data_IF_207472788537
#
_entry.id   IF_207472788537
#
_cell.length_a   1.000
_cell.length_b   1.000
_cell.length_c   1.000
_cell.angle_alpha   90.00
_cell.angle_beta   90.00
_cell.angle_gamma   90.00
#
_symmetry.space_group_name_H-M   'P 1'
#
loop_
_entity.id
_entity.type
_entity.pdbx_description
1 polymer ?
#
# COMPACT_ATOMS: atom_id res chain seq x y z
N UNK A 1 6.07 1.87 -6.89
CA UNK A 1 4.63 1.90 -6.63
C UNK A 1 4.90 3.08 -5.75
N UNK A 2 3.49 4.11 -6.49
CA UNK A 2 3.49 5.43 -5.54
C UNK A 2 2.16 5.15 -4.29
N UNK A 3 1.98 5.42 -3.34
CA UNK A 3 0.77 5.29 -2.28
C UNK A 3 0.55 6.41 -1.74
N UNK A 4 -0.82 7.29 -1.90
CA UNK A 4 -1.08 8.58 -1.57
C UNK A 4 -2.18 8.50 -0.83
N UNK A 5 -2.88 9.08 0.35
CA UNK A 5 -4.24 9.07 1.07
C UNK A 5 -4.26 10.78 1.10
N UNK A 6 -5.63 10.74 1.40
CA UNK A 6 -6.04 12.20 2.18
C UNK A 6 -6.37 12.64 3.42
N UNK A 7 -5.38 11.52 4.02
CA UNK A 7 -5.36 11.44 5.77
C UNK A 7 -5.96 11.33 6.57
N UNK A 8 -7.19 9.90 5.53
CA UNK A 8 -7.69 9.29 6.70
C UNK A 8 -7.48 7.79 6.95
N UNK A 9 -6.33 7.27 5.85
CA UNK A 9 -5.91 5.87 5.67
C UNK A 9 -4.45 5.84 5.98
N UNK A 10 -4.02 5.54 6.88
CA UNK A 10 -2.30 5.13 6.94
C UNK A 10 -2.01 4.21 5.84
N UNK A 11 -0.76 4.87 4.57
CA UNK A 11 -0.43 3.81 4.09
C UNK A 11 0.64 3.37 3.91
N UNK A 12 2.22 3.77 4.58
CA UNK A 12 3.65 3.82 4.81
C UNK A 12 3.14 2.38 5.42
N UNK A 13 2.02 1.35 6.08
CA UNK A 13 2.58 0.22 6.14
C UNK A 13 2.61 -0.93 5.21
N UNK A 14 1.65 0.01 4.01
CA UNK A 14 0.98 -1.28 2.92
C UNK A 14 2.62 -0.95 1.65
N UNK A 15 3.70 0.06 1.91
CA UNK A 15 4.87 0.06 1.68
C UNK A 15 6.11 -0.24 2.08
N UNK A 16 5.84 -0.69 3.87
CA UNK A 16 6.68 -1.63 4.55
C UNK A 16 6.60 -2.49 3.81
N UNK A 17 5.69 -2.80 3.99
CA UNK A 17 4.87 -4.86 3.51
C UNK A 17 5.82 -5.06 2.30
N UNK A 18 5.60 -3.78 1.44
CA UNK A 18 6.29 -4.34 -0.14
C UNK A 18 7.80 -4.04 -0.05
N UNK A 19 8.42 -4.20 1.28
CA UNK A 19 9.74 -3.42 0.90
C UNK A 19 10.39 -2.27 0.93
N UNK A 20 9.28 -1.31 1.11
CA UNK A 20 9.60 0.26 0.50
C UNK A 20 9.22 1.07 2.01
N UNK A 21 9.13 2.35 1.87
CA UNK A 21 8.64 2.93 3.18
C UNK A 21 8.24 4.42 2.71
N UNK A 22 8.49 5.08 3.45
CA UNK A 22 7.81 6.48 3.91
C UNK A 22 7.06 7.46 4.64
N UNK A 23 6.15 8.48 4.24
CA UNK A 23 5.27 9.01 5.45
C UNK A 23 3.94 8.29 5.80
N UNK A 24 3.28 8.87 6.59
CA UNK A 24 2.21 8.24 6.65
C UNK A 24 1.10 8.03 5.77
N UNK A 25 1.28 9.29 5.18
CA UNK A 25 -0.17 9.19 3.98
C UNK A 25 0.53 8.99 2.35
N UNK A 26 1.90 8.95 2.76
CA UNK A 26 2.38 9.27 1.22
C UNK A 26 4.07 8.22 1.67
N UNK A 27 3.87 7.24 1.10
CA UNK A 27 4.74 6.20 0.90
C UNK A 27 4.97 5.57 -0.30
N UNK A 28 6.41 4.72 -0.15
CA UNK A 28 6.13 4.05 -2.00
C UNK A 28 7.19 3.10 -2.03
N UNK A 29 7.49 1.74 -2.77
CA UNK A 29 7.85 0.46 -2.77
C UNK A 29 8.38 0.28 -4.40
N UNK A 30 10.00 0.04 -4.47
CA UNK A 30 10.32 -0.88 -5.61
C UNK A 30 10.03 -2.30 -5.75
N UNK A 31 9.38 -2.80 -6.47
CA UNK A 31 9.29 -4.11 -6.35
C UNK A 31 9.29 -4.68 -7.59
N UNK A 32 10.56 -5.38 -8.27
CA UNK A 32 10.42 -6.21 -9.40
C UNK A 32 9.69 -7.49 -9.57
N UNK A 33 9.10 -7.70 -10.69
CA UNK A 33 8.55 -8.47 -11.22
C UNK A 33 8.06 -8.30 -12.53
N UNK A 34 7.10 -8.69 -13.31
CA UNK A 34 5.91 -8.63 -14.16
C UNK A 34 5.47 -7.55 -14.01
N UNK A 35 4.73 -6.54 -14.73
CA UNK A 35 3.69 -5.68 -14.44
C UNK A 35 2.53 -6.32 -14.02
N UNK A 36 2.09 -7.77 -14.30
CA UNK A 36 0.89 -7.85 -14.40
C UNK A 36 0.56 -8.25 -12.91
N UNK A 37 1.47 -9.51 -12.70
CA UNK A 37 1.68 -9.98 -11.36
C UNK A 37 2.14 -8.86 -10.29
N UNK A 38 2.79 -8.06 -10.54
CA UNK A 38 3.29 -6.97 -9.33
C UNK A 38 1.76 -6.36 -9.31
N UNK A 39 1.19 -5.52 -9.99
CA UNK A 39 0.02 -5.10 -10.42
C UNK A 39 -1.24 -5.77 -9.15
N UNK A 40 -1.10 -7.12 -9.61
CA UNK A 40 -2.65 -8.12 -9.08
C UNK A 40 -1.68 -8.42 -7.33
N UNK A 41 -0.63 -8.13 -7.10
CA UNK A 41 -0.18 -8.41 -5.85
C UNK A 41 -0.35 -6.93 -5.10
N UNK A 42 -0.14 -6.36 -5.98
CA UNK A 42 -0.08 -4.56 -4.93
C UNK A 42 -1.74 -4.26 -4.64
N UNK A 43 -2.45 -4.25 -5.60
CA UNK A 43 -3.99 -4.14 -5.11
C UNK A 43 -4.43 -4.92 -4.13
N UNK A 44 -4.22 -6.43 -4.13
CA UNK A 44 -4.40 -7.27 -2.98
C UNK A 44 -4.08 -7.09 -1.64
N UNK A 45 -3.00 -6.47 -1.55
CA UNK A 45 -2.21 -5.96 -0.47
C UNK A 45 -3.04 -4.61 0.31
N UNK A 46 -2.65 -3.94 -1.02
CA UNK A 46 -3.88 -2.57 -0.56
C UNK A 46 -5.18 -2.57 -0.37
N UNK A 47 -6.35 -3.45 -0.86
CA UNK A 47 -7.15 -3.10 -0.47
C UNK A 47 -7.87 -4.70 0.89
N UNK A 48 -7.02 -5.41 1.07
CA UNK A 48 -7.19 -6.07 2.47
C UNK A 48 -6.69 -4.91 3.88
N UNK A 49 -5.52 -4.41 3.38
CA UNK A 49 -5.31 -3.22 4.30
C UNK A 49 -6.25 -1.83 4.50
N UNK A 50 -6.84 -1.38 3.39
CA UNK A 50 -7.65 -0.84 3.85
C UNK A 50 -8.91 -1.12 4.00
N UNK A 51 -9.41 -2.44 3.95
CA UNK A 51 -10.88 -3.09 4.53
C UNK A 51 -10.79 -3.23 6.09
N UNK A 52 -9.45 -4.09 6.54
CA UNK A 52 -9.30 -4.07 7.60
C UNK A 52 -9.23 -2.62 8.71
N UNK A 53 -8.76 -1.21 8.06
CA UNK A 53 -8.63 -0.12 8.39
C UNK A 53 -10.18 0.36 8.38
N UNK A 54 -11.28 -0.08 7.79
CA UNK A 54 -12.73 0.59 7.78
C UNK A 54 -13.43 -0.17 8.52
N UNK A 55 -13.22 -1.26 9.00
CA UNK A 55 -13.70 -1.93 10.18
C UNK A 55 -13.18 -1.55 11.62
N UNK A 56 -12.29 -1.21 11.70
CA UNK A 56 -11.67 -0.04 12.96
C UNK A 56 -11.90 1.18 13.28
N UNK A 57 -12.97 1.83 12.58
CA UNK A 57 -13.19 3.00 12.35
C UNK A 57 -15.10 2.93 13.05
#
# INVERSE_FOLDING_TARGET
INFRSKGKYIVNDIANELGGGGHVFAAGALVNGNLNDVSRKVVKITAASVQEKMKGN
#
